data_IF_098472987099
#
_entry.id   IF_098472987099
#
_cell.length_a   1.000
_cell.length_b   1.000
_cell.length_c   1.000
_cell.angle_alpha   90.00
_cell.angle_beta   90.00
_cell.angle_gamma   90.00
#
_symmetry.space_group_name_H-M   'P 1'
#
loop_
_entity.id
_entity.type
_entity.pdbx_description
1 polymer ?
#
# COMPACT_ATOMS: atom_id res chain seq x y z
N UNK A 1 33.30 27.28 -13.13
CA UNK A 1 32.62 26.77 -12.47
C UNK A 1 32.09 26.19 -12.49
N UNK A 2 32.02 26.27 -12.12
CA UNK A 2 31.03 25.80 -12.00
C UNK A 2 30.28 26.18 -11.77
N UNK A 3 29.86 25.22 -12.08
CA UNK A 3 29.02 25.59 -11.97
C UNK A 3 27.82 25.44 -11.32
N UNK A 4 28.19 26.44 -10.82
CA UNK A 4 26.88 26.82 -10.58
C UNK A 4 25.77 26.45 -10.61
N UNK A 5 25.17 26.39 -11.51
CA UNK A 5 23.55 26.31 -12.33
C UNK A 5 23.11 26.36 -11.44
N UNK A 6 23.15 25.65 -10.76
CA UNK A 6 21.96 26.15 -9.43
C UNK A 6 21.82 27.34 -8.99
N UNK A 7 22.13 28.12 -9.64
CA UNK A 7 23.03 29.27 -9.23
C UNK A 7 21.73 30.49 -8.16
N UNK A 8 20.95 30.00 -9.79
CA UNK A 8 19.95 30.65 -9.09
C UNK A 8 18.57 30.32 -8.29
N UNK A 9 18.87 28.89 -8.68
CA UNK A 9 18.40 27.91 -7.61
C UNK A 9 19.25 28.88 -6.50
N UNK A 10 20.49 29.32 -6.16
CA UNK A 10 21.03 29.41 -5.53
C UNK A 10 20.67 30.55 -4.01
N UNK A 11 19.60 30.90 -4.35
CA UNK A 11 19.03 31.41 -2.94
C UNK A 11 19.30 30.48 -1.67
N UNK A 12 20.05 30.16 -0.78
CA UNK A 12 19.85 29.55 -0.07
C UNK A 12 18.35 29.53 0.53
N UNK A 13 17.53 30.12 0.92
CA UNK A 13 16.01 29.96 1.59
C UNK A 13 15.31 29.16 0.34
N UNK A 14 15.83 29.55 -0.80
CA UNK A 14 14.73 28.36 -1.53
C UNK A 14 15.13 27.36 -1.76
N UNK A 15 16.17 26.84 -1.74
CA UNK A 15 16.60 25.74 -1.55
C UNK A 15 16.63 24.83 -0.54
N UNK A 16 16.43 25.68 0.60
CA UNK A 16 16.16 25.11 1.91
C UNK A 16 14.98 24.90 2.31
N UNK A 17 13.66 25.44 1.10
CA UNK A 17 12.13 25.28 1.17
C UNK A 17 11.86 24.29 0.42
N UNK A 18 12.80 24.52 -0.58
CA UNK A 18 12.60 22.75 -1.69
C UNK A 18 12.87 21.97 -0.45
N UNK A 19 13.99 21.36 -0.51
CA UNK A 19 14.88 20.41 0.79
C UNK A 19 13.58 20.04 1.01
N UNK A 20 12.87 21.41 1.99
CA UNK A 20 12.16 20.33 3.40
C UNK A 20 10.56 20.33 2.77
N UNK A 21 10.48 20.91 1.68
CA UNK A 21 9.05 20.31 0.68
C UNK A 21 9.21 18.48 0.46
N UNK A 22 10.57 18.41 -0.01
CA UNK A 22 10.93 17.18 -0.45
C UNK A 22 10.91 16.14 0.21
N UNK A 23 11.43 16.59 2.04
CA UNK A 23 11.72 15.63 3.10
C UNK A 23 9.78 15.43 3.86
N UNK A 24 9.05 16.67 3.24
CA UNK A 24 7.88 16.49 3.61
C UNK A 24 7.15 15.58 3.54
N UNK A 25 7.51 15.66 1.58
CA UNK A 25 6.57 14.59 0.67
C UNK A 25 6.71 13.20 0.97
N UNK A 26 8.17 13.03 1.61
CA UNK A 26 8.93 11.73 1.64
C UNK A 26 8.44 10.80 2.62
N UNK A 27 8.03 11.85 3.83
CA UNK A 27 7.66 11.47 5.10
C UNK A 27 6.10 11.07 5.14
N UNK A 28 5.57 11.65 4.19
CA UNK A 28 4.24 11.43 4.24
C UNK A 28 3.95 9.76 3.32
N UNK A 29 4.86 9.93 2.20
CA UNK A 29 4.67 8.68 1.47
C UNK A 29 5.22 7.84 2.11
N UNK A 30 5.83 7.47 3.33
CA UNK A 30 6.38 6.33 3.95
C UNK A 30 5.60 6.05 5.22
N UNK A 31 5.08 7.48 5.48
CA UNK A 31 3.52 7.29 6.93
C UNK A 31 2.66 6.05 5.79
N UNK A 32 2.18 6.68 4.54
CA UNK A 32 0.98 6.32 3.86
C UNK A 32 1.31 4.63 3.59
N UNK A 33 2.46 4.34 3.65
CA UNK A 33 2.63 2.86 2.74
C UNK A 33 3.06 2.00 4.19
N UNK A 34 3.16 2.64 5.37
CA UNK A 34 3.21 2.23 6.45
C UNK A 34 1.54 1.82 7.46
N UNK A 35 0.61 2.74 6.74
CA UNK A 35 -0.66 2.68 7.07
C UNK A 35 -1.23 1.49 6.51
N UNK A 36 -0.93 1.65 4.81
CA UNK A 36 -1.20 0.50 4.07
C UNK A 36 -0.51 -1.00 4.52
N UNK A 37 0.56 -1.30 4.87
CA UNK A 37 0.86 -2.15 5.18
C UNK A 37 -0.10 -2.71 6.54
N UNK A 38 -0.29 -2.03 7.35
CA UNK A 38 -0.84 -2.03 8.83
C UNK A 38 -2.26 -2.79 8.27
N UNK A 39 -2.94 -2.39 6.87
CA UNK A 39 -4.34 -2.32 6.61
C UNK A 39 -4.16 -3.28 6.04
N UNK A 40 -3.48 -4.32 5.22
CA UNK A 40 -3.03 -5.73 5.00
C UNK A 40 -2.64 -6.66 5.79
N UNK A 41 -1.88 -6.50 6.37
CA UNK A 41 -1.51 -7.49 7.99
C UNK A 41 -3.07 -7.18 8.59
N UNK A 42 -3.83 -6.10 8.64
CA UNK A 42 -5.43 -6.14 9.61
C UNK A 42 -6.21 -7.47 8.97
N UNK A 43 -6.33 -7.13 7.60
CA UNK A 43 -7.61 -7.81 6.90
C UNK A 43 -6.98 -9.46 6.54
N UNK A 44 -5.55 -9.74 6.45
CA UNK A 44 -5.24 -10.86 6.47
C UNK A 44 -5.65 -12.05 7.80
N UNK A 45 -5.40 -10.87 8.70
CA UNK A 45 -5.53 -11.81 10.20
C UNK A 45 -6.64 -11.93 10.35
N UNK A 46 -7.75 -10.68 9.56
CA UNK A 46 -9.26 -11.20 9.48
C UNK A 46 -9.69 -12.34 9.49
N UNK A 47 -9.10 -12.27 7.58
CA UNK A 47 -9.63 -13.72 7.17
C UNK A 47 -8.66 -14.93 7.94
N UNK A 48 -7.98 -14.92 8.56
CA UNK A 48 -6.93 -16.16 8.76
C UNK A 48 -8.25 -16.53 10.12
N UNK A 49 -8.38 -15.31 11.00
CA UNK A 49 -9.19 -15.87 12.12
C UNK A 49 -11.02 -16.79 11.74
N UNK A 50 -10.95 -15.62 10.27
CA UNK A 50 -12.56 -16.39 9.65
C UNK A 50 -12.00 -17.75 9.59
N UNK A 51 -10.79 -18.34 9.19
CA UNK A 51 -10.93 -19.75 8.67
C UNK A 51 -10.52 -20.90 9.68
N UNK A 52 -10.02 -20.16 10.95
CA UNK A 52 -9.85 -21.55 12.05
C UNK A 52 -11.38 -20.89 12.31
N UNK A 53 -12.11 -20.30 12.51
CA UNK A 53 -13.28 -20.87 13.03
C UNK A 53 -14.77 -20.86 12.18
N UNK A 54 -14.39 -21.08 11.11
CA UNK A 54 -15.00 -20.78 9.67
C UNK A 54 -16.57 -22.23 9.65
N UNK A 55 -16.43 -23.06 10.48
CA UNK A 55 -17.43 -24.53 10.57
C UNK A 55 -18.83 -23.73 10.60
N UNK A 56 -19.24 -23.74 9.17
CA UNK A 56 -20.70 -23.69 9.62
C UNK A 56 -21.32 -22.31 8.82
N UNK A 57 -19.88 -21.52 8.88
CA UNK A 57 -20.14 -19.65 8.42
C UNK A 57 -20.48 -19.73 6.76
N UNK A 58 -21.01 -18.29 6.87
CA UNK A 58 -21.31 -18.33 5.07
C UNK A 58 -20.01 -18.30 4.40
N UNK A 59 -20.08 -18.52 3.33
CA UNK A 59 -19.20 -18.37 2.19
C UNK A 59 -19.20 -16.72 1.70
N UNK A 60 -20.65 -16.25 1.42
CA UNK A 60 -20.44 -14.83 0.77
C UNK A 60 -19.85 -14.07 1.81
N UNK A 61 -19.86 -14.17 3.42
CA UNK A 61 -19.25 -13.21 4.48
C UNK A 61 -17.31 -13.72 4.00
N UNK A 62 -17.17 -14.72 3.69
CA UNK A 62 -15.57 -15.25 3.62
C UNK A 62 -15.18 -14.54 2.27
N UNK A 63 -15.89 -14.43 1.21
CA UNK A 63 -15.59 -13.78 -0.04
C UNK A 63 -15.58 -12.10 0.24
N UNK A 64 -16.01 -11.65 1.04
CA UNK A 64 -16.45 -10.00 1.72
C UNK A 64 -14.74 -9.99 2.00
N UNK A 65 -14.33 -10.76 2.95
CA UNK A 65 -13.43 -10.86 3.65
C UNK A 65 -12.06 -11.01 2.44
N UNK A 66 -11.75 -11.74 1.99
CA UNK A 66 -10.79 -11.92 0.36
C UNK A 66 -11.05 -10.77 -0.19
N UNK A 67 -12.05 -10.03 -0.39
CA UNK A 67 -12.05 -9.17 -1.25
C UNK A 67 -11.72 -7.64 -0.54
N UNK A 68 -12.05 -7.36 0.85
CA UNK A 68 -11.38 -6.05 1.50
C UNK A 68 -9.89 -6.57 1.99
N UNK A 69 -9.48 -7.72 1.71
CA UNK A 69 -7.78 -8.09 1.74
C UNK A 69 -7.52 -7.74 0.57
N UNK A 70 -7.84 -8.00 -0.65
CA UNK A 70 -7.85 -7.81 -2.21
C UNK A 70 -7.30 -5.98 -2.16
N UNK A 71 -8.23 -5.31 -1.56
CA UNK A 71 -8.41 -4.07 -1.16
C UNK A 71 -7.20 -3.48 -1.01
N UNK A 72 -6.79 -4.25 0.34
CA UNK A 72 -6.13 -3.65 0.89
C UNK A 72 -4.81 -3.60 0.26
N UNK A 73 -4.63 -4.85 -0.26
CA UNK A 73 -3.34 -5.38 -0.93
C UNK A 73 -2.73 -4.13 -2.48
N UNK A 74 -4.19 -3.99 -2.74
CA UNK A 74 -4.02 -2.97 -3.99
C UNK A 74 -3.42 -1.48 -3.37
N UNK A 75 -4.06 -1.43 -2.89
CA UNK A 75 -3.58 0.11 -1.90
C UNK A 75 -2.28 0.33 -1.13
N UNK A 76 -1.85 -0.77 -1.08
CA UNK A 76 -0.11 -0.97 -0.87
C UNK A 76 0.52 -1.56 -2.33
N UNK A 77 0.21 -1.74 -2.90
CA UNK A 77 0.80 -1.77 -4.22
C UNK A 77 0.76 0.02 -5.20
N UNK A 78 -0.35 -0.37 -4.40
CA UNK A 78 -0.34 1.87 -5.51
C UNK A 78 0.73 2.43 -4.81
N UNK A 79 0.60 2.16 -3.21
CA UNK A 79 1.80 3.45 -2.98
C UNK A 79 2.70 3.23 -2.88
N UNK A 80 3.45 1.69 -3.03
CA UNK A 80 4.90 1.31 -3.37
C UNK A 80 5.27 2.06 -4.53
N UNK A 81 4.12 1.42 -5.55
CA UNK A 81 4.54 2.57 -6.73
C UNK A 81 4.96 3.86 -6.97
N UNK A 82 3.84 4.68 -6.01
CA UNK A 82 4.48 6.32 -5.95
C UNK A 82 5.34 6.24 -5.14
N UNK A 83 6.23 5.43 -4.33
CA UNK A 83 7.34 5.28 -3.38
C UNK A 83 8.76 4.85 -4.15
N UNK A 84 8.52 4.60 -5.42
CA UNK A 84 9.13 3.91 -6.34
C UNK A 84 9.50 2.59 -6.09
N UNK A 85 8.85 1.85 -5.37
CA UNK A 85 9.08 0.22 -4.67
C UNK A 85 7.97 -0.55 -6.13
N UNK A 86 8.43 -1.43 -6.92
CA UNK A 86 7.91 -1.93 -7.31
C UNK A 86 7.73 -3.63 -7.44
N UNK A 87 8.05 -4.16 -6.04
CA UNK A 87 8.45 -5.56 -6.28
C UNK A 87 6.87 -6.20 -5.82
N UNK A 88 6.16 -6.46 -6.39
CA UNK A 88 4.95 -6.88 -5.76
C UNK A 88 5.00 -8.07 -5.70
N UNK A 89 6.09 -9.50 -6.27
CA UNK A 89 5.95 -10.55 -5.66
C UNK A 89 6.55 -10.89 -4.53
N UNK A 90 7.60 -9.84 -4.39
CA UNK A 90 8.03 -9.74 -2.70
C UNK A 90 7.57 -9.43 -1.75
N UNK A 91 6.87 -8.54 -1.95
CA UNK A 91 5.59 -7.97 -0.92
C UNK A 91 4.39 -9.43 -0.87
N UNK A 92 4.20 -10.01 -2.04
CA UNK A 92 2.88 -10.93 -1.48
C UNK A 92 3.34 -11.92 -0.55
N UNK A 93 5.17 -12.51 -0.99
CA UNK A 93 5.76 -13.08 0.12
C UNK A 93 6.13 -12.77 1.44
N UNK A 94 6.83 -11.89 1.22
CA UNK A 94 6.57 -10.96 2.84
C UNK A 94 5.49 -10.87 3.53
N UNK A 95 4.23 -10.78 2.71
CA UNK A 95 2.76 -10.30 3.53
C UNK A 95 2.19 -11.71 3.78
N UNK A 96 3.06 -13.00 3.40
CA UNK A 96 1.96 -14.15 3.10
C UNK A 96 0.57 -14.16 2.37
N UNK A 97 0.77 -13.34 1.48
CA UNK A 97 -0.54 -12.99 0.80
C UNK A 97 -1.12 -13.98 0.31
N UNK A 98 -2.39 -15.06 0.71
CA UNK A 98 -3.06 -16.47 0.15
C UNK A 98 -2.86 -16.08 -1.43
N UNK A 99 -2.87 -16.77 -2.34
CA UNK A 99 -2.99 -16.86 -4.00
C UNK A 99 -4.55 -15.99 -4.04
N UNK A 100 -5.34 -16.34 -3.10
CA UNK A 100 -6.63 -16.39 -3.77
C UNK A 100 -7.45 -14.31 -3.42
N UNK A 101 -6.37 -14.37 -2.61
CA UNK A 101 -6.46 -13.18 -2.39
C UNK A 101 -5.98 -12.41 -3.74
N UNK A 102 -4.69 -12.45 -3.58
CA UNK A 102 -4.00 -11.60 -5.08
C UNK A 102 -4.41 -11.93 -6.50
N UNK A 103 -5.27 -13.07 -6.27
CA UNK A 103 -6.15 -13.74 -7.58
C UNK A 103 -7.39 -12.22 -7.94
N UNK A 104 -7.41 -11.59 -6.47
CA UNK A 104 -8.61 -10.84 -6.36
C UNK A 104 -8.08 -9.06 -6.40
N UNK A 105 -6.84 -9.04 -6.46
CA UNK A 105 -6.07 -7.64 -6.20
C UNK A 105 -6.26 -7.13 -7.49
N UNK A 106 -6.78 -5.92 -7.45
CA UNK A 106 -7.10 -5.12 -9.28
C UNK A 106 -8.68 -5.43 -9.47
N UNK A 107 -9.75 -6.37 -8.66
CA UNK A 107 -10.80 -6.36 -9.32
C UNK A 107 -11.60 -5.52 -8.31
N UNK A 108 -12.63 -4.73 -9.13
CA UNK A 108 -13.47 -4.00 -8.61
C UNK A 108 -14.85 -5.00 -7.78
N UNK A 109 -15.07 -4.66 -6.62
CA UNK A 109 -16.23 -5.49 -5.86
C UNK A 109 -17.54 -5.01 -6.37
N UNK A 110 -18.74 -6.05 -7.11
CA UNK A 110 -19.95 -5.52 -7.72
C UNK A 110 -20.57 -4.94 -6.61
N UNK A 111 -21.24 -4.18 -6.92
CA UNK A 111 -22.23 -3.19 -6.15
C UNK A 111 -23.14 -4.14 -5.77
N UNK A 112 -23.74 -4.51 -4.51
CA UNK A 112 -25.20 -5.19 -4.14
C UNK A 112 -26.21 -5.26 -4.97
N UNK A 113 -25.72 -3.95 -5.98
CA UNK A 113 -27.62 -3.97 -6.68
C UNK A 113 -28.11 -5.30 -7.23
#
# INVERSE_FOLDING_TARGET
MSVRAPQFFGSPSLQSGLSALEYEIAEERASALGRNGRQVEANLEKLRKWDADSAGKAEAKRLDLVQDAAEAVWGLFVQRELCGLSNGPDVAKDYQIPGEVMAKVGTFRRSAS
#
